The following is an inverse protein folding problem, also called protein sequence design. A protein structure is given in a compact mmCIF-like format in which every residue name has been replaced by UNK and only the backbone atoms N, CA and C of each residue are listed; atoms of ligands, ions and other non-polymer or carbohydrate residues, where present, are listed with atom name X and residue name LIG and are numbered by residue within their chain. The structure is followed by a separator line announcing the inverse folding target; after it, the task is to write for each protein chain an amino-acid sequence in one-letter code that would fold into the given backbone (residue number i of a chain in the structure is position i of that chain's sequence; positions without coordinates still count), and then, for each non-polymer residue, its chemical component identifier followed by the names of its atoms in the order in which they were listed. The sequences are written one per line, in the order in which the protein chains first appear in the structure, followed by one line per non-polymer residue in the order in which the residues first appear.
data_IF_828229186139
#
_entry.id   IF_828229186139
#
_cell.length_a   1.000
_cell.length_b   1.000
_cell.length_c   1.000
_cell.angle_alpha   90.00
_cell.angle_beta   90.00
_cell.angle_gamma   90.00
#
_symmetry.space_group_name_H-M   'P 1'
#
loop_
_entity.id
_entity.type
_entity.pdbx_description
1 polymer ?
#
# COMPACT_ATOMS: atom_id res chain seq x y z
N UNK A 1 -16.71 12.12 -29.62
CA UNK A 1 -17.89 12.81 -28.53
C UNK A 1 -17.46 13.17 -27.22
N UNK A 2 -17.60 14.41 -27.22
CA UNK A 2 -17.24 14.86 -25.79
C UNK A 2 -18.03 15.00 -25.22
N UNK A 3 -18.55 13.81 -24.38
CA UNK A 3 -19.76 14.24 -23.32
C UNK A 3 -19.14 14.41 -21.82
N UNK A 4 -19.98 15.93 -21.94
CA UNK A 4 -19.33 16.09 -20.57
C UNK A 4 -20.52 15.53 -19.82
N UNK A 5 -19.58 14.96 -18.51
CA UNK A 5 -20.47 14.25 -17.59
C UNK A 5 -21.18 15.61 -16.67
N UNK A 6 -22.03 15.44 -16.43
CA UNK A 6 -22.97 16.28 -15.30
C UNK A 6 -22.34 15.86 -13.80
N UNK A 7 -22.92 16.92 -12.91
CA UNK A 7 -22.53 16.58 -10.99
C UNK A 7 -22.79 15.19 -10.85
N UNK A 8 -23.93 14.99 -10.88
CA UNK A 8 -25.22 13.98 -10.43
C UNK A 8 -24.52 12.68 -11.16
N UNK A 9 -24.12 12.61 -13.04
CA UNK A 9 -23.55 11.62 -13.04
C UNK A 9 -22.37 10.85 -12.62
N UNK A 10 -21.40 12.11 -12.45
CA UNK A 10 -20.36 11.63 -11.89
C UNK A 10 -20.26 11.05 -10.77
N UNK A 11 -21.03 11.47 -9.55
CA UNK A 11 -21.67 10.92 -8.65
C UNK A 11 -21.55 9.46 -8.55
N UNK A 12 -22.61 9.19 -9.27
CA UNK A 12 -22.98 7.70 -9.28
C UNK A 12 -21.91 6.97 -10.24
N UNK A 13 -21.01 7.64 -10.81
CA UNK A 13 -20.11 6.76 -11.32
C UNK A 13 -18.72 6.72 -9.94
N UNK A 14 -18.80 7.49 -9.16
CA UNK A 14 -17.90 7.59 -8.03
C UNK A 14 -18.14 6.55 -6.94
N UNK A 15 -19.66 6.72 -6.52
CA UNK A 15 -19.79 5.91 -5.67
C UNK A 15 -19.84 4.57 -6.08
N UNK A 16 -20.43 3.85 -7.85
CA UNK A 16 -19.41 2.40 -8.21
C UNK A 16 -17.98 2.52 -7.88
N UNK A 17 -17.37 3.17 -8.41
CA UNK A 17 -15.90 3.31 -8.47
C UNK A 17 -15.29 2.97 -6.90
N UNK A 18 -16.11 3.64 -6.02
CA UNK A 18 -15.32 3.36 -4.43
C UNK A 18 -16.08 2.13 -3.82
N UNK A 19 -17.46 1.68 -4.35
CA UNK A 19 -17.97 0.52 -4.07
C UNK A 19 -17.11 -0.51 -4.92
N UNK A 20 -16.58 -0.77 -5.91
CA UNK A 20 -15.85 -1.63 -6.43
C UNK A 20 -14.51 -1.66 -6.12
N UNK A 21 -13.89 -0.89 -5.42
CA UNK A 21 -12.62 -1.61 -4.26
C UNK A 21 -12.33 0.67 -3.92
N UNK A 22 -11.85 -0.05 -2.95
CA UNK A 22 -11.76 0.84 -1.80
C UNK A 22 -10.63 1.89 -2.29
N UNK A 23 -11.02 3.48 -2.34
CA UNK A 23 -9.97 4.60 -2.33
C UNK A 23 -10.02 5.59 -1.71
N UNK A 24 -8.48 6.05 -2.27
CA UNK A 24 -8.43 7.64 -1.54
C UNK A 24 -8.72 9.08 -1.99
N UNK A 25 -9.07 9.97 -1.23
CA UNK A 25 -9.25 10.90 -1.15
C UNK A 25 -8.24 11.37 -2.77
N UNK A 26 -6.82 10.97 -2.36
CA UNK A 26 -6.56 11.70 -4.09
C UNK A 26 -7.08 10.84 -5.20
N UNK A 27 -7.29 9.84 -5.21
CA UNK A 27 -7.68 8.85 -6.30
C UNK A 27 -8.63 9.09 -7.13
N UNK A 28 -9.90 9.98 -5.66
CA UNK A 28 -11.13 10.33 -6.31
C UNK A 28 -11.54 11.83 -6.79
N UNK A 29 -10.55 12.25 -6.16
CA UNK A 29 -10.02 14.28 -6.84
C UNK A 29 -10.06 13.73 -8.14
N UNK A 30 -8.68 12.89 -8.05
CA UNK A 30 -7.83 12.48 -9.75
C UNK A 30 -8.94 12.50 -10.93
N UNK A 31 -9.67 11.14 -10.39
CA UNK A 31 -10.96 10.72 -11.04
C UNK A 31 -11.71 11.91 -11.53
N UNK A 32 -12.12 12.73 -10.77
CA UNK A 32 -12.91 13.82 -11.02
C UNK A 32 -12.69 15.22 -11.97
N UNK A 33 -11.68 15.18 -11.80
CA UNK A 33 -10.57 15.96 -12.53
C UNK A 33 -10.49 14.38 -14.08
N UNK A 34 -10.68 14.10 -14.00
CA UNK A 34 -10.19 13.29 -15.44
C UNK A 34 -11.77 13.70 -15.85
N UNK A 35 -13.09 13.62 -15.22
CA UNK A 35 -14.86 13.79 -15.58
C UNK A 35 -14.30 15.32 -16.34
N UNK A 36 -13.55 16.12 -15.94
CA UNK A 36 -14.00 17.27 -16.07
C UNK A 36 -14.66 18.52 -15.19
N UNK A 37 -14.94 17.66 -14.15
CA UNK A 37 -15.68 18.45 -13.08
C UNK A 37 -14.69 19.81 -12.44
N UNK A 38 -14.91 20.85 -12.43
CA UNK A 38 -14.49 22.32 -11.69
C UNK A 38 -13.84 22.04 -10.05
N UNK A 39 -13.80 22.85 -9.52
CA UNK A 39 -13.45 22.58 -8.15
C UNK A 39 -13.98 22.36 -7.21
N UNK A 40 -15.14 23.48 -7.79
CA UNK A 40 -16.58 23.62 -6.78
C UNK A 40 -17.26 22.32 -6.90
N UNK A 41 -17.34 21.74 -7.88
CA UNK A 41 -18.05 20.07 -8.18
C UNK A 41 -17.43 18.88 -7.23
N UNK A 42 -16.51 19.35 -7.65
CA UNK A 42 -15.27 17.92 -6.62
C UNK A 42 -15.37 17.87 -5.36
N UNK A 43 -15.34 18.95 -4.99
CA UNK A 43 -15.66 19.53 -3.32
C UNK A 43 -16.84 18.85 -3.01
N UNK A 44 -18.54 19.62 -3.79
CA UNK A 44 -19.80 18.59 -3.47
C UNK A 44 -19.53 17.33 -3.53
N UNK A 45 -18.72 16.87 -4.70
CA UNK A 45 -19.12 15.33 -4.54
C UNK A 45 -18.17 14.35 -3.71
N UNK A 46 -17.22 15.19 -3.35
CA UNK A 46 -16.66 14.70 -2.65
C UNK A 46 -17.19 14.55 -0.78
N UNK A 47 -17.86 15.43 -0.59
CA UNK A 47 -18.50 15.83 0.61
C UNK A 47 -19.61 14.43 0.82
N UNK A 48 -20.73 14.62 -0.09
CA UNK A 48 -21.31 13.49 -0.61
C UNK A 48 -20.91 12.14 -0.72
N UNK A 49 -19.85 11.95 -0.92
CA UNK A 49 -18.94 10.75 -0.92
C UNK A 49 -18.79 10.06 0.45
N UNK A 50 -18.29 10.95 1.30
CA UNK A 50 -18.05 10.86 2.44
C UNK A 50 -18.58 11.21 3.36
N UNK A 51 -20.15 11.29 3.46
CA UNK A 51 -21.33 11.90 4.11
C UNK A 51 -22.09 10.11 3.90
N UNK A 52 -22.10 9.47 2.79
CA UNK A 52 -22.68 8.67 2.53
C UNK A 52 -21.64 7.28 2.57
N UNK A 53 -20.67 7.47 2.92
CA UNK A 53 -19.76 6.44 3.48
C UNK A 53 -19.26 5.70 2.44
N UNK A 54 -19.09 6.22 1.16
CA UNK A 54 -18.29 5.29 0.00
C UNK A 54 -16.95 5.89 0.60
N UNK A 55 -16.62 7.39 0.54
CA UNK A 55 -14.93 7.68 0.71
C UNK A 55 -14.81 7.55 1.85
N UNK A 56 -13.96 6.66 2.64
CA UNK A 56 -13.10 6.91 4.21
C UNK A 56 -11.96 6.49 4.07
N UNK A 57 -11.41 7.52 4.09
CA UNK A 57 -9.22 7.41 4.38
C UNK A 57 -8.62 6.37 4.83
N UNK A 58 -9.34 6.36 6.24
CA UNK A 58 -9.08 5.04 7.25
C UNK A 58 -8.85 3.81 6.45
N UNK A 59 -10.63 3.57 6.32
CA UNK A 59 -10.76 2.49 5.59
C UNK A 59 -10.28 2.08 4.48
N UNK A 60 -9.58 3.03 3.99
CA UNK A 60 -9.03 2.45 2.40
C UNK A 60 -7.53 2.08 3.18
N UNK A 61 -6.82 3.21 4.13
CA UNK A 61 -5.43 3.08 4.66
C UNK A 61 -5.22 1.46 5.33
N UNK A 62 -6.47 1.01 6.08
CA UNK A 62 -6.19 -0.68 6.93
C UNK A 62 -6.13 -1.60 5.62
N UNK A 63 -6.90 -1.22 4.36
CA UNK A 63 -7.69 -2.18 3.64
C UNK A 63 -6.07 -2.32 2.27
N UNK A 64 -5.54 -1.13 2.54
CA UNK A 64 -4.31 -0.99 1.61
C UNK A 64 -2.82 -1.92 2.09
N UNK A 65 -3.07 -1.55 3.26
CA UNK A 65 -1.71 -2.35 4.66
C UNK A 65 -1.84 -3.81 4.68
N UNK A 66 -2.97 -4.12 5.23
CA UNK A 66 -3.41 -5.30 5.05
C UNK A 66 -3.14 -6.70 3.57
N UNK A 67 -3.54 -5.80 2.66
CA UNK A 67 -3.72 -6.65 1.18
C UNK A 67 -1.86 -6.40 0.60
N UNK A 68 -1.20 -5.04 0.64
CA UNK A 68 -0.09 -5.29 0.74
C UNK A 68 0.92 -6.07 1.35
N UNK A 69 0.78 -6.15 2.62
CA UNK A 69 1.39 -7.32 3.28
C UNK A 69 1.08 -8.40 2.66
N UNK A 70 0.27 -9.13 2.98
CA UNK A 70 -0.81 -10.54 2.55
C UNK A 70 -0.33 -10.87 1.59
N UNK A 71 -0.57 -10.04 0.32
CA UNK A 71 -0.53 -10.34 -1.18
C UNK A 71 0.96 -10.28 -1.75
N UNK A 72 1.10 -8.86 -1.29
CA UNK A 72 2.90 -8.40 -2.25
C UNK A 72 3.45 -8.98 -1.08
N UNK A 73 3.70 -9.21 0.38
CA UNK A 73 4.64 -9.05 1.26
C UNK A 73 5.45 -8.61 1.44
N UNK A 74 5.08 -6.92 1.94
CA UNK A 74 5.37 -5.93 1.76
C UNK A 74 6.16 -5.64 3.46
N UNK A 75 6.96 -5.42 3.57
CA UNK A 75 7.37 -4.59 5.20
C UNK A 75 6.74 -2.99 5.41
N UNK A 76 6.50 -2.66 6.62
CA UNK A 76 5.55 -1.64 6.96
C UNK A 76 6.19 -0.38 6.71
N UNK A 77 7.70 0.36 6.46
CA UNK A 77 8.50 0.90 5.89
C UNK A 77 7.48 1.18 4.35
N UNK A 78 7.64 0.45 3.49
CA UNK A 78 7.21 0.23 2.25
C UNK A 78 5.45 0.71 2.25
N UNK A 79 4.75 -0.04 3.17
CA UNK A 79 3.48 0.30 3.58
C UNK A 79 3.39 1.59 3.47
N UNK A 80 4.13 1.99 4.75
CA UNK A 80 4.19 3.47 5.12
C UNK A 80 4.47 4.58 4.15
N UNK A 81 5.64 4.13 3.29
CA UNK A 81 5.55 5.49 1.98
C UNK A 81 4.87 5.75 1.56
N UNK A 82 4.23 4.46 0.88
CA UNK A 82 3.22 4.47 -0.31
C UNK A 82 1.90 5.13 0.06
N UNK A 83 1.77 4.89 1.63
CA UNK A 83 0.37 5.63 2.20
C UNK A 83 0.78 7.40 2.24
N UNK A 84 2.09 7.61 2.56
CA UNK A 84 2.22 8.76 2.81
C UNK A 84 2.29 9.66 1.33
N UNK A 85 2.61 8.69 0.07
CA UNK A 85 3.00 9.50 -0.87
C UNK A 85 1.42 9.68 -1.67
N UNK A 86 0.43 8.77 -1.09
CA UNK A 86 -1.65 9.29 -1.18
C UNK A 86 -1.47 10.54 -0.47
N UNK A 87 -0.64 10.71 0.62
CA UNK A 87 -1.07 11.85 1.06
C UNK A 87 -2.28 11.07 2.41
N UNK A 88 -2.29 10.19 2.75
CA UNK A 88 -2.90 9.75 3.86
C UNK A 88 -1.84 10.23 5.70
N UNK A 89 -2.71 10.92 6.31
CA UNK A 89 -2.14 11.32 7.38
C UNK A 89 -1.49 10.21 8.38
N UNK A 90 -0.55 10.63 9.15
CA UNK A 90 -0.02 9.87 9.98
C UNK A 90 -0.98 9.09 10.91
N UNK A 91 -1.92 9.61 11.65
CA UNK A 91 -2.88 9.02 12.46
C UNK A 91 -3.52 7.81 11.56
N UNK A 92 -3.88 8.44 10.26
CA UNK A 92 -4.45 6.43 9.58
C UNK A 92 -3.49 5.71 8.96
N UNK A 93 -2.28 6.35 8.88
CA UNK A 93 -1.09 5.48 8.78
C UNK A 93 -0.78 4.46 10.02
N UNK A 94 -0.68 4.95 11.40
CA UNK A 94 -1.01 4.34 12.51
C UNK A 94 -1.88 3.34 12.70
N UNK A 95 -2.84 3.49 11.82
CA UNK A 95 -4.38 2.73 12.25
C UNK A 95 -3.95 1.50 11.07
N UNK A 96 -3.65 1.81 10.25
CA UNK A 96 -3.63 0.65 9.30
C UNK A 96 -2.50 0.05 9.94
N UNK A 97 -1.34 0.34 10.27
CA UNK A 97 -0.25 -0.77 10.45
C UNK A 97 -1.00 -1.47 11.98
N UNK A 98 -1.91 -1.39 12.45
CA UNK A 98 -2.21 -2.01 13.36
C UNK A 98 -2.69 -3.35 12.76
N UNK A 99 -3.48 -3.61 11.79
CA UNK A 99 -3.87 -4.61 11.39
C UNK A 99 -3.05 -5.54 10.57
N UNK A 100 -1.86 -5.51 10.92
CA UNK A 100 -0.60 -6.67 10.45
C UNK A 100 -0.14 -7.20 12.07
N UNK A 101 0.02 -8.02 12.57
CA UNK A 101 -0.11 -8.38 13.76
C UNK A 101 1.29 -8.36 13.74
N UNK A 102 2.21 -8.31 14.61
CA UNK A 102 3.43 -8.79 14.92
C UNK A 102 4.17 -10.02 14.61
N UNK A 103 3.24 -10.96 14.94
CA UNK A 103 3.24 -12.44 14.69
C UNK A 103 2.92 -13.04 13.27
N UNK A 104 2.06 -12.12 13.00
CA UNK A 104 1.70 -12.00 10.99
C UNK A 104 3.17 -11.51 10.31
N UNK A 105 3.48 -10.04 10.71
CA UNK A 105 5.00 -10.03 10.28
C UNK A 105 6.06 -10.77 10.51
N UNK A 106 6.12 -10.95 11.29
CA UNK A 106 7.45 -11.92 11.67
C UNK A 106 7.43 -13.34 10.69
N UNK A 107 6.13 -13.53 11.29
CA UNK A 107 6.23 -15.11 10.34
C UNK A 107 6.04 -14.84 8.61
N UNK A 108 5.31 -13.63 8.15
CA UNK A 108 6.07 -13.24 6.31
C UNK A 108 7.13 -12.91 6.10
N UNK A 109 7.84 -12.40 7.10
CA UNK A 109 9.27 -11.59 7.13
C UNK A 109 10.02 -13.18 6.66
N UNK A 110 9.79 -14.34 7.81
CA UNK A 110 10.32 -15.69 7.62
C UNK A 110 10.59 -16.15 6.50
N UNK A 111 8.90 -16.85 6.46
CA UNK A 111 9.10 -17.44 5.02
C UNK A 111 8.86 -16.38 3.70
N UNK A 112 9.19 -15.49 3.58
CA UNK A 112 9.32 -14.69 2.28
C UNK A 112 11.15 -14.61 2.54
N UNK A 113 11.99 -15.17 3.46
CA UNK A 113 13.56 -14.68 3.45
C UNK A 113 13.97 -15.71 3.34
N UNK A 114 13.69 -16.86 3.58
CA UNK A 114 14.07 -18.12 3.58
C UNK A 114 14.18 -18.71 1.92
N UNK A 115 12.96 -18.27 1.42
CA UNK A 115 11.86 -18.62 -0.06
C UNK A 115 13.27 -17.86 -0.95
N UNK A 116 13.16 -16.83 -0.36
CA UNK A 116 14.20 -15.80 -1.20
C UNK A 116 15.44 -16.13 -1.33
N UNK A 117 15.95 -16.49 -0.10
CA UNK A 117 17.68 -17.03 -0.07
C UNK A 117 17.80 -18.67 -1.04
N UNK A 118 17.00 -19.54 -0.73
CA UNK A 118 17.26 -20.53 -1.47
C UNK A 118 16.99 -20.45 -2.68
N UNK A 119 16.22 -19.41 -3.18
CA UNK A 119 16.36 -19.14 -4.81
C UNK A 119 16.73 -18.70 -5.37
N UNK A 120 17.96 -17.73 -4.42
CA UNK A 120 19.34 -17.22 -5.27
C UNK A 120 20.22 -17.88 -5.28
N UNK A 121 20.74 -18.32 -6.79
CA UNK A 121 21.73 -19.17 -7.21
C UNK A 121 23.20 -18.26 -8.04
N UNK A 122 23.63 -17.38 -6.85
CA UNK A 122 24.43 -16.72 -6.93
C UNK A 122 25.61 -17.38 -5.97
N UNK A 123 26.98 -17.71 -6.85
CA UNK A 123 28.32 -18.44 -6.49
C UNK A 123 28.87 -17.63 -5.28
N UNK A 124 28.99 -16.37 -5.43
CA UNK A 124 30.05 -15.57 -4.72
C UNK A 124 29.03 -15.12 -3.55
N UNK A 125 29.47 -15.06 -2.18
CA UNK A 125 29.14 -15.27 -0.35
C UNK A 125 28.51 -13.46 -0.79
N UNK A 126 29.40 -12.42 -0.66
CA UNK A 126 29.01 -10.99 -1.23
C UNK A 126 28.31 -10.33 -1.92
N UNK A 127 28.30 -11.12 -3.04
CA UNK A 127 27.36 -10.51 -4.05
C UNK A 127 25.70 -11.28 -3.72
N UNK A 128 25.31 -12.59 -3.18
CA UNK A 128 24.44 -12.84 -2.66
C UNK A 128 23.73 -12.70 -1.66
N UNK A 129 24.74 -12.17 -0.54
CA UNK A 129 24.50 -11.35 0.10
C UNK A 129 23.79 -9.70 -0.21
N UNK A 130 24.56 -9.24 -0.81
CA UNK A 130 23.86 -7.54 -1.15
C UNK A 130 22.58 -8.08 -2.23
N UNK A 131 22.53 -9.20 -2.71
CA UNK A 131 21.21 -9.68 -3.83
C UNK A 131 19.71 -9.54 -2.88
N UNK A 132 20.16 -10.17 -1.68
CA UNK A 132 19.23 -10.63 -0.89
C UNK A 132 18.92 -9.35 -0.05
N UNK A 133 20.29 -8.43 0.98
CA UNK A 133 19.61 -7.46 1.27
C UNK A 133 18.74 -6.05 0.62
N UNK A 134 19.29 -5.88 -0.86
CA UNK A 134 18.73 -4.52 -1.46
C UNK A 134 17.02 -5.91 -1.87
N UNK A 135 16.74 -6.77 -2.21
CA UNK A 135 15.68 -7.12 -2.19
C UNK A 135 14.62 -6.92 -0.97
N UNK A 136 15.14 -7.24 -0.03
CA UNK A 136 14.50 -7.39 1.65
C UNK A 136 14.18 -5.87 1.44
N UNK A 137 15.20 -4.78 1.54
CA UNK A 137 15.20 -3.38 1.64
C UNK A 137 13.84 -3.10 0.65
N UNK A 138 13.91 -3.24 -0.40
CA UNK A 138 13.07 -2.67 -1.63
C UNK A 138 11.68 -3.34 -1.80
N UNK A 139 11.85 -3.81 -0.72
CA UNK A 139 10.25 -4.44 -0.13
C UNK A 139 9.88 -3.87 1.25
N UNK A 140 10.27 -3.28 1.95
CA UNK A 140 9.64 -2.64 3.12
C UNK A 140 10.26 -2.72 4.30
N UNK A 141 11.32 -4.10 4.25
CA UNK A 141 11.64 -4.79 5.49
C UNK A 141 12.76 -3.45 6.38
N UNK A 142 12.35 -3.78 7.49
CA UNK A 142 13.64 -2.94 8.21
C UNK A 142 15.19 -3.39 8.46
N UNK A 143 15.57 -2.35 7.94
CA UNK A 143 17.34 -2.96 8.17
C UNK A 143 18.11 -3.46 8.88
N UNK A 144 17.41 -3.52 10.30
CA UNK A 144 18.45 -4.86 11.42
C UNK A 144 17.37 -5.61 11.18
N UNK A 145 16.48 -5.83 10.53
CA UNK A 145 15.73 -7.40 10.66
C UNK A 145 16.05 -8.47 9.45
N UNK A 146 16.78 -7.17 8.40
CA UNK A 146 17.26 -7.81 7.19
C UNK A 146 18.76 -8.49 7.62
N UNK A 147 19.79 -7.50 8.39
CA UNK A 147 20.74 -7.64 8.00
C UNK A 147 20.90 -9.17 9.66
N UNK A 148 20.21 -8.90 10.17
CA UNK A 148 19.98 -9.67 11.41
C UNK A 148 20.19 -11.08 10.46
N UNK A 149 18.93 -11.44 9.71
CA UNK A 149 18.17 -12.52 9.40
C UNK A 149 19.53 -13.25 7.93
N UNK A 150 20.05 -12.04 7.18
CA UNK A 150 21.42 -12.66 6.21
C UNK A 150 22.56 -13.24 7.19
N UNK A 151 22.75 -12.66 8.34
CA UNK A 151 23.98 -13.23 9.05
C UNK A 151 23.08 -14.71 9.77
N UNK A 152 22.07 -15.10 10.05
CA UNK A 152 21.29 -16.37 10.62
C UNK A 152 21.90 -17.35 9.07
N UNK A 153 21.17 -16.71 8.13
CA UNK A 153 20.81 -17.52 6.68
C UNK A 153 22.75 -17.91 6.38
N UNK A 154 23.40 -16.79 6.31
CA UNK A 154 24.96 -17.52 6.16
C UNK A 154 25.52 -18.48 7.00
N UNK A 155 25.08 -18.53 8.19
CA UNK A 155 25.72 -19.58 9.67
C UNK A 155 25.02 -20.79 9.00
N UNK A 156 23.99 -21.17 8.40
CA UNK A 156 23.00 -21.93 8.55
C UNK A 156 23.10 -22.68 6.81
N UNK A 157 23.91 -22.23 6.14
CA UNK A 157 24.08 -22.64 4.55
C UNK A 157 25.58 -23.14 4.58
#
# INVERSE_FOLDING_TARGET
MNTTCTPKEALLKLEHFCAYQERCHAEVVSKLYSLKMTSDETEQIVVQLIESNFLNETRFACSFARGKHRIKQWGTIRITNELKARQISSTNITIALKEISPEEYKTTFEQLSERCWENLREKDTLKKRKKFCDYMLRRGYESFLVYDKVKELEQNS
#
